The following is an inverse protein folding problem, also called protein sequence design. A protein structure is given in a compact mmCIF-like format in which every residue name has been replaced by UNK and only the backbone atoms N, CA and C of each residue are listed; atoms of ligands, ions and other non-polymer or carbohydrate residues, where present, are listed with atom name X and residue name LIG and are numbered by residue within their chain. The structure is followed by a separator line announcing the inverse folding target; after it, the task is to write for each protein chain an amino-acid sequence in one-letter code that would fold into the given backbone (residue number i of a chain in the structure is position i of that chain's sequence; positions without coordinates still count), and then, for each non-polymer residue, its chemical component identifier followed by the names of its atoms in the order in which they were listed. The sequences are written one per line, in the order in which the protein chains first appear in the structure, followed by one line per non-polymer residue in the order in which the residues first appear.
data_IF_485291134755
#
_entry.id   IF_485291134755
#
_cell.length_a   1.000
_cell.length_b   1.000
_cell.length_c   1.000
_cell.angle_alpha   90.00
_cell.angle_beta   90.00
_cell.angle_gamma   90.00
#
_symmetry.space_group_name_H-M   'P 1'
#
loop_
_entity.id
_entity.type
_entity.pdbx_description
1 polymer ?
#
# COMPACT_ATOMS: atom_id res chain seq x y z
N UNK A 1 -4.93 34.24 31.04
CA UNK A 1 -4.57 32.86 31.09
C UNK A 1 -5.38 31.67 31.18
N UNK A 2 -5.88 30.87 29.83
CA UNK A 2 -7.03 29.37 30.10
C UNK A 2 -6.02 28.65 29.58
N UNK A 3 -5.48 27.50 30.13
CA UNK A 3 -4.75 26.36 29.77
C UNK A 3 -6.02 25.50 29.14
N UNK A 4 -6.19 25.50 28.27
CA UNK A 4 -7.21 24.30 27.86
C UNK A 4 -6.94 23.24 27.88
N UNK A 5 -7.16 22.02 28.60
CA UNK A 5 -6.83 20.59 28.89
C UNK A 5 -6.92 19.89 27.41
N UNK A 6 -5.65 19.42 26.94
CA UNK A 6 -5.53 18.55 25.83
C UNK A 6 -6.60 17.12 26.46
N UNK A 7 -7.68 17.00 25.34
CA UNK A 7 -8.29 15.53 25.95
C UNK A 7 -7.61 14.60 25.21
N UNK A 8 -6.79 13.48 25.44
CA UNK A 8 -6.79 12.57 24.92
C UNK A 8 -8.09 12.29 23.71
N UNK A 9 -8.12 12.00 22.74
CA UNK A 9 -9.01 10.93 22.08
C UNK A 9 -8.80 9.64 21.95
N UNK A 10 -9.77 8.44 21.83
CA UNK A 10 -10.26 7.48 21.79
C UNK A 10 -9.72 6.37 21.55
N UNK A 11 -7.97 6.45 21.64
CA UNK A 11 -7.21 5.21 20.86
C UNK A 11 -6.90 4.70 22.28
N UNK A 12 -6.92 4.76 23.73
CA UNK A 12 -6.67 4.37 24.72
C UNK A 12 -6.99 2.94 24.84
N UNK A 13 -8.34 2.32 24.30
CA UNK A 13 -8.79 1.08 24.74
C UNK A 13 -8.34 0.12 23.79
N UNK A 14 -7.32 0.06 22.56
CA UNK A 14 -6.19 -0.83 22.51
C UNK A 14 -5.01 -1.11 22.39
N UNK A 15 -4.61 0.25 23.96
CA UNK A 15 -3.34 -0.08 24.51
C UNK A 15 -3.58 -0.74 25.53
N UNK A 16 -4.47 -0.82 26.72
CA UNK A 16 -5.30 -1.36 27.90
C UNK A 16 -5.86 -2.65 28.32
N UNK A 17 -5.89 -3.67 26.96
CA UNK A 17 -6.31 -5.28 27.38
C UNK A 17 -5.37 -5.83 28.45
N UNK A 18 -5.66 -5.98 29.84
CA UNK A 18 -4.92 -6.60 30.81
C UNK A 18 -4.82 -7.94 30.22
N UNK A 19 -3.30 -8.53 30.26
CA UNK A 19 -3.71 -10.29 30.11
C UNK A 19 -4.38 -11.37 30.15
N UNK A 20 -5.61 -10.67 30.93
CA UNK A 20 -6.72 -11.71 31.41
C UNK A 20 -7.74 -11.61 30.32
N UNK A 21 -7.99 -10.19 29.71
CA UNK A 21 -8.82 -9.48 28.87
C UNK A 21 -8.57 -10.11 27.32
N UNK A 22 -6.94 -9.93 26.84
CA UNK A 22 -6.49 -10.03 25.75
C UNK A 22 -6.49 -12.10 25.36
N UNK A 23 -6.29 -12.70 26.69
CA UNK A 23 -6.49 -14.06 26.86
C UNK A 23 -7.83 -14.49 26.41
N UNK A 24 -8.90 -14.12 27.17
CA UNK A 24 -10.08 -14.56 26.84
C UNK A 24 -10.46 -14.38 25.25
N UNK A 25 -10.13 -13.10 24.52
CA UNK A 25 -10.16 -12.63 23.16
C UNK A 25 -9.56 -13.59 22.64
N UNK A 26 -8.53 -14.12 22.99
CA UNK A 26 -7.44 -15.08 21.91
C UNK A 26 -8.17 -16.59 22.03
N UNK A 27 -8.83 -16.79 23.02
CA UNK A 27 -9.81 -17.72 22.87
C UNK A 27 -11.02 -17.97 22.43
N UNK A 28 -11.71 -16.98 22.37
CA UNK A 28 -13.05 -16.74 21.91
C UNK A 28 -12.71 -17.04 20.05
N UNK A 29 -11.23 -15.75 19.67
CA UNK A 29 -11.05 -15.82 18.27
C UNK A 29 -10.78 -17.18 17.72
N UNK A 30 -9.68 -18.02 18.35
CA UNK A 30 -9.28 -19.18 18.44
C UNK A 30 -10.27 -20.72 18.02
N UNK A 31 -11.72 -20.55 19.01
CA UNK A 31 -12.37 -21.06 19.30
C UNK A 31 -13.51 -20.81 18.08
N UNK A 32 -13.39 -19.66 17.47
CA UNK A 32 -14.09 -19.28 16.20
C UNK A 32 -13.55 -19.90 14.70
N UNK A 33 -12.61 -19.82 14.82
CA UNK A 33 -11.32 -20.39 13.94
C UNK A 33 -10.43 -21.24 14.15
N UNK A 34 -10.71 -22.51 14.31
CA UNK A 34 -9.76 -23.27 14.94
C UNK A 34 -8.81 -23.93 14.38
N UNK A 35 -9.05 -23.50 13.06
CA UNK A 35 -7.77 -23.54 12.02
C UNK A 35 -6.15 -23.03 12.31
N UNK A 36 -6.30 -21.75 13.30
CA UNK A 36 -5.47 -20.82 14.07
C UNK A 36 -5.05 -21.17 14.95
N UNK A 37 -5.77 -22.17 15.05
CA UNK A 37 -5.19 -23.05 16.99
C UNK A 37 -3.79 -23.67 17.02
N UNK A 38 -2.97 -23.28 17.99
CA UNK A 38 -1.68 -23.57 17.71
C UNK A 38 -0.75 -23.10 16.90
N UNK A 39 -1.18 -22.16 16.01
CA UNK A 39 -0.47 -21.02 15.36
C UNK A 39 -0.19 -19.86 15.53
N UNK A 40 -1.25 -19.25 16.28
CA UNK A 40 -0.98 -17.66 16.71
C UNK A 40 -0.28 -17.70 18.10
N UNK A 41 0.78 -17.21 18.19
CA UNK A 41 2.26 -17.05 18.87
C UNK A 41 3.17 -17.66 18.73
N UNK A 42 2.69 -19.00 17.67
CA UNK A 42 4.45 -19.80 17.13
C UNK A 42 5.38 -18.73 16.16
N UNK A 43 5.44 -17.82 16.19
CA UNK A 43 6.07 -17.13 15.48
C UNK A 43 5.75 -16.81 13.68
N UNK A 44 4.94 -17.71 13.40
CA UNK A 44 4.68 -17.91 11.37
C UNK A 44 4.74 -17.10 11.00
N UNK A 45 4.02 -15.95 11.86
CA UNK A 45 3.46 -14.36 10.94
C UNK A 45 4.96 -14.12 10.65
N UNK A 46 5.47 -13.54 11.42
CA UNK A 46 7.58 -13.18 11.25
C UNK A 46 7.93 -13.93 10.09
N UNK A 47 8.30 -15.27 10.20
CA UNK A 47 8.64 -16.28 9.64
C UNK A 47 8.17 -16.04 7.78
N UNK A 48 6.87 -15.50 7.73
CA UNK A 48 6.06 -15.46 6.77
C UNK A 48 6.12 -13.92 5.94
N UNK A 49 6.65 -13.21 7.36
CA UNK A 49 7.38 -12.02 6.50
C UNK A 49 8.74 -11.71 6.26
N UNK A 50 9.51 -13.02 6.45
CA UNK A 50 10.93 -12.63 6.43
C UNK A 50 10.94 -13.60 5.08
N UNK A 51 9.72 -14.34 4.77
CA UNK A 51 9.81 -14.82 3.06
C UNK A 51 9.59 -13.90 2.33
N UNK A 52 8.46 -13.07 2.48
CA UNK A 52 7.91 -12.00 1.39
C UNK A 52 9.30 -10.82 1.62
N UNK A 53 9.99 -10.71 2.54
CA UNK A 53 11.44 -9.45 2.55
C UNK A 53 12.12 -10.19 1.54
N UNK A 54 12.10 -11.39 1.34
CA UNK A 54 13.35 -11.88 0.55
C UNK A 54 12.69 -12.30 -0.85
N UNK A 55 11.40 -12.40 -1.13
CA UNK A 55 11.09 -12.11 -2.74
C UNK A 55 11.46 -11.08 -2.63
N UNK A 56 10.59 -9.82 -2.22
CA UNK A 56 10.82 -8.55 -2.26
C UNK A 56 12.61 -7.92 -2.86
N UNK A 57 13.64 -8.32 -1.47
CA UNK A 57 14.58 -8.05 -2.34
C UNK A 57 15.70 -8.53 -3.51
N UNK A 58 14.72 -10.31 -3.96
CA UNK A 58 15.18 -10.16 -5.37
C UNK A 58 14.45 -9.93 -6.08
N UNK A 59 13.64 -9.54 -6.52
CA UNK A 59 12.58 -8.57 -7.54
C UNK A 59 13.17 -7.19 -7.04
N UNK A 60 13.56 -6.57 -6.30
CA UNK A 60 14.36 -4.95 -6.26
C UNK A 60 15.63 -5.86 -7.13
N UNK A 61 16.66 -6.52 -6.50
CA UNK A 61 18.12 -6.60 -7.08
C UNK A 61 18.03 -6.57 -8.62
N UNK A 62 17.14 -7.41 -9.18
CA UNK A 62 16.25 -7.91 -10.84
C UNK A 62 16.23 -6.41 -11.29
N UNK A 63 15.66 -5.33 -11.32
CA UNK A 63 15.03 -4.56 -11.62
C UNK A 63 16.25 -3.01 -11.27
N UNK A 64 17.05 -3.11 -10.11
CA UNK A 64 18.20 -2.68 -9.69
C UNK A 64 19.59 -3.03 -10.58
N UNK A 65 19.47 -3.98 -11.05
CA UNK A 65 20.35 -4.64 -12.05
C UNK A 65 20.27 -4.23 -13.39
N UNK A 66 19.15 -3.36 -14.07
CA UNK A 66 18.72 -3.18 -15.10
C UNK A 66 18.30 -1.71 -15.14
N UNK A 67 18.86 -1.17 -14.09
CA UNK A 67 18.55 0.56 -14.18
C UNK A 67 17.31 0.87 -14.26
N UNK A 68 16.14 -0.33 -13.58
CA UNK A 68 14.72 0.42 -13.48
C UNK A 68 14.54 0.97 -12.15
N UNK A 69 13.52 1.82 -11.49
CA UNK A 69 13.77 2.16 -10.43
C UNK A 69 12.08 1.40 -10.30
N UNK A 70 12.08 0.95 -9.35
CA UNK A 70 11.05 -0.52 -8.28
C UNK A 70 10.97 0.08 -7.00
N UNK A 71 9.57 0.77 -6.26
CA UNK A 71 9.77 0.74 -5.43
C UNK A 71 8.47 -0.27 -4.43
N UNK A 72 8.93 -1.25 -3.58
CA UNK A 72 8.32 -1.89 -2.98
C UNK A 72 7.81 -1.71 -1.64
N UNK A 73 6.46 -1.82 -1.45
CA UNK A 73 5.66 -1.78 -0.18
C UNK A 73 5.22 -2.55 0.48
N UNK A 74 6.16 -3.51 1.06
CA UNK A 74 5.49 -4.99 1.71
C UNK A 74 5.71 -5.86 0.41
N UNK A 75 4.20 -6.26 0.45
CA UNK A 75 3.71 -7.27 -0.96
C UNK A 75 3.69 -6.58 -2.57
N UNK A 76 3.89 -5.06 -2.29
CA UNK A 76 3.06 -4.66 -3.51
C UNK A 76 4.32 -3.67 -4.17
N UNK A 77 4.23 -3.39 -5.10
CA UNK A 77 5.32 -2.81 -6.26
C UNK A 77 4.15 -1.58 -7.23
N UNK A 78 5.68 -0.67 -6.90
CA UNK A 78 5.30 0.27 -7.63
C UNK A 78 6.44 0.73 -8.86
N UNK A 79 5.70 0.14 -10.12
CA UNK A 79 7.21 -0.07 -10.75
C UNK A 79 6.05 0.69 -12.40
N UNK A 80 7.17 1.09 -13.29
CA UNK A 80 6.94 1.74 -14.54
C UNK A 80 5.95 0.23 -15.49
N UNK A 81 4.82 1.25 -15.99
CA UNK A 81 3.56 0.47 -16.52
C UNK A 81 3.79 -0.80 -17.78
N UNK A 82 4.97 -0.28 -18.18
CA UNK A 82 5.44 -1.51 -19.17
C UNK A 82 6.44 -2.35 -19.04
N UNK A 83 7.12 -2.42 -17.55
CA UNK A 83 7.54 -2.68 -17.18
C UNK A 83 6.90 -4.26 -16.29
N UNK A 84 5.53 -3.99 -16.31
CA UNK A 84 4.63 -5.00 -15.52
C UNK A 84 4.37 -6.40 -15.53
N UNK A 85 4.59 -6.77 -17.13
CA UNK A 85 5.01 -8.26 -17.65
C UNK A 85 6.23 -8.65 -16.83
N UNK A 86 6.82 -8.14 -17.03
CA UNK A 86 8.03 -8.24 -16.04
C UNK A 86 8.48 -8.16 -14.91
N UNK A 87 7.89 -7.54 -14.39
CA UNK A 87 7.73 -7.71 -12.59
C UNK A 87 6.40 -8.88 -12.24
N UNK A 88 6.05 -9.32 -13.05
CA UNK A 88 4.96 -10.57 -12.45
C UNK A 88 6.37 -11.80 -13.13
N UNK A 89 6.90 -12.22 -14.11
CA UNK A 89 7.95 -12.79 -13.82
C UNK A 89 9.24 -12.54 -13.29
N UNK A 90 9.55 -12.20 -12.40
CA UNK A 90 10.22 -11.33 -12.05
C UNK A 90 10.11 -11.94 -10.44
N UNK A 91 8.67 -11.88 -9.63
CA UNK A 91 8.10 -12.04 -8.79
C UNK A 91 7.92 -13.71 -8.71
N UNK A 92 7.03 -14.28 -9.78
CA UNK A 92 7.08 -15.74 -10.03
C UNK A 92 8.47 -16.67 -9.79
N UNK A 93 9.23 -16.23 -10.52
CA UNK A 93 10.76 -16.70 -10.18
C UNK A 93 11.34 -16.33 -8.81
N UNK A 94 10.96 -15.38 -8.01
CA UNK A 94 11.94 -14.76 -7.00
C UNK A 94 10.75 -15.91 -5.30
N UNK A 95 9.98 -16.17 -5.92
CA UNK A 95 8.54 -16.99 -4.98
C UNK A 95 8.96 -18.09 -5.44
N UNK A 96 9.02 -19.09 -6.80
CA UNK A 96 9.74 -20.19 -6.92
C UNK A 96 10.85 -20.18 -6.18
N UNK A 97 11.78 -19.75 -6.51
CA UNK A 97 13.25 -19.19 -5.72
C UNK A 97 13.05 -19.48 -4.09
N UNK A 98 12.31 -19.04 -3.41
CA UNK A 98 12.14 -18.69 -1.75
C UNK A 98 11.42 -19.91 -1.48
N UNK A 99 10.81 -20.42 -1.81
CA UNK A 99 9.24 -20.73 -1.51
C UNK A 99 9.06 -22.52 -2.39
N UNK A 100 9.62 -22.53 -3.38
CA UNK A 100 9.41 -23.95 -4.04
C UNK A 100 8.14 -23.75 -4.69
N UNK A 101 6.95 -23.04 -4.16
CA UNK A 101 5.69 -22.81 -5.18
C UNK A 101 5.59 -22.00 -5.86
N UNK A 102 4.40 -21.73 -6.82
CA UNK A 102 4.07 -20.33 -7.57
C UNK A 102 2.53 -20.15 -6.53
N UNK A 103 2.59 -18.67 -6.30
CA UNK A 103 1.70 -17.93 -5.93
C UNK A 103 1.14 -17.27 -6.88
N UNK A 104 -0.20 -17.11 -6.87
CA UNK A 104 -0.40 -15.90 -7.82
C UNK A 104 -0.35 -14.77 -7.47
N UNK A 105 -0.08 -13.66 -8.04
CA UNK A 105 0.20 -12.13 -7.61
C UNK A 105 -1.24 -11.11 -8.18
N UNK A 106 -1.29 -10.71 -7.61
CA UNK A 106 -2.76 -9.79 -7.95
C UNK A 106 -2.24 -8.41 -8.14
N UNK A 107 -2.55 -8.47 -9.91
CA UNK A 107 -2.49 -6.94 -10.47
C UNK A 107 -3.24 -5.56 -10.21
N UNK A 108 -3.01 -4.62 -9.92
CA UNK A 108 -4.27 -3.64 -9.45
C UNK A 108 -3.86 -2.39 -10.49
N UNK A 109 -3.84 -2.90 -12.20
CA UNK A 109 -3.13 -1.61 -13.27
C UNK A 109 -5.17 -1.10 -13.71
N UNK A 110 -6.06 -1.59 -13.26
CA UNK A 110 -7.34 -1.08 -13.66
C UNK A 110 -7.80 0.47 -13.47
N UNK A 111 -7.81 1.11 -15.26
CA UNK A 111 -6.92 2.44 -15.45
C UNK A 111 -9.06 2.51 -16.68
N UNK A 112 -9.28 3.51 -16.77
CA UNK A 112 -9.93 4.05 -17.74
C UNK A 112 -9.25 4.34 -19.23
N UNK A 113 -9.78 4.11 -19.91
CA UNK A 113 -8.92 4.13 -21.71
C UNK A 113 -9.98 5.20 -22.05
N UNK A 114 -9.58 6.69 -22.65
CA UNK A 114 -10.12 7.78 -22.86
C UNK A 114 -9.28 7.95 -24.59
N UNK A 115 -10.10 8.50 -25.27
CA UNK A 115 -9.51 8.60 -26.73
C UNK A 115 -9.50 10.37 -27.00
N UNK A 116 -8.95 10.78 -26.90
CA UNK A 116 -9.23 12.02 -27.51
C UNK A 116 -8.49 12.95 -28.62
N UNK A 117 -8.83 13.76 -29.24
CA UNK A 117 -8.03 14.69 -30.15
C UNK A 117 -7.22 15.31 -29.88
N UNK A 118 -5.95 15.49 -29.57
CA UNK A 118 -5.01 15.85 -29.31
C UNK A 118 -3.82 17.09 -29.95
N UNK A 119 -4.31 18.72 -30.41
CA UNK A 119 -3.46 19.17 -31.44
C UNK A 119 -2.38 20.44 -30.25
N UNK A 120 -1.39 20.55 -30.74
CA UNK A 120 -0.37 21.25 -29.99
C UNK A 120 0.90 21.22 -31.22
N UNK A 121 1.43 22.44 -30.56
CA UNK A 121 2.77 23.14 -31.43
C UNK A 121 3.65 21.73 -31.24
N UNK A 122 3.98 20.62 -30.98
CA UNK A 122 5.06 19.40 -31.05
C UNK A 122 4.82 18.55 -32.24
N UNK A 123 6.00 17.55 -32.73
CA UNK A 123 6.35 17.69 -33.65
C UNK A 123 5.42 16.32 -33.76
N UNK A 124 4.30 16.41 -34.88
CA UNK A 124 3.34 14.95 -35.00
C UNK A 124 1.90 15.00 -34.71
N UNK A 125 2.14 16.46 -34.15
CA UNK A 125 0.85 17.03 -33.27
C UNK A 125 0.37 18.12 -34.09
N UNK A 126 0.73 18.86 -35.54
CA UNK A 126 0.36 19.95 -35.84
C UNK A 126 -1.14 19.71 -36.21
N UNK A 127 -1.20 18.55 -36.59
CA UNK A 127 -3.28 18.36 -37.02
C UNK A 127 -3.39 17.29 -35.59
N UNK A 128 -5.54 17.67 -35.56
CA UNK A 128 -5.73 16.77 -34.70
C UNK A 128 -5.48 15.27 -34.55
N UNK A 129 -4.74 14.49 -33.93
CA UNK A 129 -4.67 13.28 -33.85
C UNK A 129 -5.31 12.53 -32.74
N UNK A 130 -6.12 11.48 -32.79
CA UNK A 130 -6.73 11.00 -31.95
C UNK A 130 -5.74 10.34 -31.00
N UNK A 131 -5.04 10.59 -29.98
CA UNK A 131 -4.39 9.87 -29.04
C UNK A 131 -5.40 9.03 -27.71
N UNK A 132 -5.03 7.78 -27.64
CA UNK A 132 -5.27 6.75 -26.67
C UNK A 132 -4.35 7.40 -25.29
N UNK A 133 -5.23 8.11 -24.26
CA UNK A 133 -4.42 8.62 -22.64
C UNK A 133 -5.47 7.61 -21.88
N UNK A 134 -4.28 7.22 -20.91
CA UNK A 134 -5.02 6.53 -19.77
C UNK A 134 -5.14 7.34 -18.60
N UNK A 135 -6.77 7.27 -17.62
CA UNK A 135 -7.01 8.12 -16.73
C UNK A 135 -6.86 7.04 -15.55
N UNK A 136 -6.29 7.43 -14.16
CA UNK A 136 -6.94 6.74 -13.10
C UNK A 136 -7.67 6.28 -13.14
N UNK A 137 -8.48 5.32 -12.22
CA UNK A 137 -9.63 4.89 -11.90
C UNK A 137 -9.69 6.08 -10.42
N UNK A 138 -11.29 7.20 -10.75
CA UNK A 138 -11.20 7.70 -9.68
C UNK A 138 -12.08 6.90 -8.46
N UNK A 139 -11.30 6.79 -7.29
CA UNK A 139 -12.32 5.74 -6.31
C UNK A 139 -12.71 6.79 -5.54
N UNK A 140 -14.11 7.60 -5.71
CA UNK A 140 -14.88 8.06 -4.34
C UNK A 140 -14.19 7.81 -3.06
N UNK A 141 -14.05 9.02 -2.80
CA UNK A 141 -13.62 8.71 -1.17
C UNK A 141 -14.47 8.85 -0.40
N UNK A 142 -14.25 7.92 0.88
CA UNK A 142 -14.97 7.63 1.67
C UNK A 142 -15.58 8.81 2.65
N UNK A 143 -16.09 8.16 3.72
CA UNK A 143 -16.00 9.57 4.51
C UNK A 143 -14.90 9.66 5.34
N UNK A 144 -14.73 8.38 5.62
CA UNK A 144 -12.78 8.38 6.77
C UNK A 144 -11.95 9.50 6.10
N UNK A 145 -11.99 9.64 4.68
CA UNK A 145 -11.20 10.07 4.15
C UNK A 145 -11.10 11.31 4.30
N UNK A 146 -12.41 11.97 4.05
CA UNK A 146 -12.94 13.31 4.36
C UNK A 146 -12.40 14.23 5.10
N UNK A 147 -12.22 12.91 6.36
CA UNK A 147 -11.98 13.12 8.10
C UNK A 147 -10.54 13.58 8.09
N UNK A 148 -9.59 12.77 7.46
CA UNK A 148 -8.09 12.81 7.77
C UNK A 148 -7.86 14.06 7.13
N UNK A 149 -8.61 14.20 5.56
CA UNK A 149 -8.59 15.25 4.65
C UNK A 149 -8.80 16.56 5.60
N UNK A 150 -9.36 17.33 6.27
CA UNK A 150 -10.01 17.90 7.15
C UNK A 150 -8.68 18.14 8.30
N UNK A 151 -8.77 17.15 8.88
CA UNK A 151 -7.65 17.26 9.62
C UNK A 151 -6.46 17.42 9.38
N UNK A 152 -5.56 17.34 8.32
CA UNK A 152 -4.40 17.58 7.50
C UNK A 152 -4.32 18.71 7.30
N UNK A 153 -5.79 19.47 6.54
CA UNK A 153 -5.51 21.07 6.39
C UNK A 153 -5.41 21.26 7.65
N UNK A 154 -6.45 20.88 8.85
CA UNK A 154 -6.10 21.83 9.68
C UNK A 154 -4.58 21.77 9.89
N UNK A 155 -3.79 21.15 10.29
CA UNK A 155 -2.39 20.88 10.57
C UNK A 155 -1.64 21.70 9.67
N UNK A 156 -1.99 21.42 8.39
CA UNK A 156 -1.13 22.88 7.67
C UNK A 156 -1.05 23.93 8.00
N UNK A 157 -2.72 24.75 7.94
CA UNK A 157 -2.66 26.26 8.60
C UNK A 157 -2.15 26.46 10.19
N UNK A 158 -2.18 25.45 10.86
CA UNK A 158 -1.32 25.37 12.35
C UNK A 158 -0.25 25.67 12.24
N UNK A 159 0.61 24.54 11.05
CA UNK A 159 1.87 24.77 10.92
C UNK A 159 2.53 25.62 9.93
N UNK A 160 1.48 25.97 9.24
CA UNK A 160 2.61 27.58 8.28
C UNK A 160 2.26 28.46 9.39
N UNK A 161 1.68 28.37 10.18
CA UNK A 161 2.24 29.56 11.53
C UNK A 161 2.97 29.41 12.27
N UNK A 162 3.56 28.59 12.38
CA UNK A 162 5.17 28.22 13.00
C UNK A 162 5.77 28.68 12.36
N UNK A 163 6.17 29.22 11.06
CA UNK A 163 7.47 29.38 9.90
C UNK A 163 7.36 30.34 10.04
N UNK A 164 6.39 31.68 10.27
CA UNK A 164 6.39 33.14 10.07
C UNK A 164 6.67 33.91 11.04
N UNK A 165 7.45 33.66 12.20
CA UNK A 165 8.03 34.06 13.05
C UNK A 165 9.78 34.12 13.25
#
# INVERSE_FOLDING_TARGET
MQQQYFQPDADKLGQCLTDLQLGALLDAFTNKHPQFDGILNTGQALRLMNIDSQIANLVIDHFTQKDIPVLCIHDSFIIQCDKEPELRRALDQATHKVTNYTVDHDIKNERHNHSGKVSGNIKGYEEPVVVAYHTPIRIEPVSQYHDRKTKFTKWLELSGNYLSK
#
